data_IF_212635736228
#
_entry.id   IF_212635736228
#
_cell.length_a   1.000
_cell.length_b   1.000
_cell.length_c   1.000
_cell.angle_alpha   90.00
_cell.angle_beta   90.00
_cell.angle_gamma   90.00
#
_symmetry.space_group_name_H-M   'P 1'
#
loop_
_entity.id
_entity.type
_entity.pdbx_description
1 polymer ?
#
# COMPACT_ATOMS: atom_id res chain seq x y z
N UNK A 1 9.65 -19.41 -21.84
CA UNK A 1 8.43 -18.57 -21.99
C UNK A 1 7.55 -19.15 -20.40
N UNK A 2 8.01 -20.54 -19.89
CA UNK A 2 6.68 -20.47 -19.22
C UNK A 2 7.32 -19.85 -17.74
N UNK A 3 8.61 -19.98 -17.17
CA UNK A 3 8.90 -19.63 -16.08
C UNK A 3 8.49 -18.32 -15.59
N UNK A 4 8.03 -16.79 -16.40
CA UNK A 4 8.27 -15.96 -15.82
C UNK A 4 6.93 -15.47 -15.10
N UNK A 5 6.22 -16.05 -15.89
CA UNK A 5 4.38 -15.81 -14.75
C UNK A 5 4.33 -16.74 -13.74
N UNK A 6 5.28 -18.00 -13.42
CA UNK A 6 5.29 -18.22 -12.14
C UNK A 6 4.77 -17.28 -10.80
N UNK A 7 5.80 -16.61 -10.93
CA UNK A 7 6.14 -15.75 -9.84
C UNK A 7 5.06 -14.45 -9.27
N UNK A 8 4.60 -13.97 -10.27
CA UNK A 8 3.14 -13.06 -9.69
C UNK A 8 2.19 -14.02 -9.71
N UNK A 9 2.04 -15.25 -9.65
CA UNK A 9 0.81 -16.40 -9.15
C UNK A 9 1.21 -16.22 -7.85
N UNK A 10 2.45 -16.96 -7.25
CA UNK A 10 3.24 -16.70 -6.31
C UNK A 10 2.99 -15.11 -5.00
N UNK A 11 3.20 -14.26 -5.65
CA UNK A 11 2.83 -13.09 -5.35
C UNK A 11 1.70 -12.74 -3.79
N UNK A 12 0.29 -13.50 -4.49
CA UNK A 12 -0.62 -13.51 -3.16
C UNK A 12 -0.47 -14.16 -2.10
N UNK A 13 0.24 -15.57 -2.56
CA UNK A 13 0.38 -16.63 -1.57
C UNK A 13 1.61 -16.09 -0.15
N UNK A 14 2.58 -15.01 -1.21
CA UNK A 14 3.51 -14.73 -0.23
C UNK A 14 3.23 -13.51 0.50
N UNK A 15 2.37 -12.52 -0.06
CA UNK A 15 1.72 -11.39 0.91
C UNK A 15 1.04 -11.78 2.09
N UNK A 16 0.25 -12.99 1.27
CA UNK A 16 -0.65 -13.28 2.69
C UNK A 16 0.12 -13.95 4.14
N UNK A 17 1.04 -14.73 3.47
CA UNK A 17 2.43 -15.51 4.25
C UNK A 17 2.79 -14.21 5.20
N UNK A 18 2.88 -13.33 4.74
CA UNK A 18 3.64 -11.68 5.17
C UNK A 18 3.08 -10.84 6.12
N UNK A 19 1.62 -11.15 5.95
CA UNK A 19 0.35 -10.92 6.60
C UNK A 19 0.23 -11.23 7.86
N UNK A 20 0.60 -12.86 7.94
CA UNK A 20 -0.13 -13.37 9.02
C UNK A 20 1.51 -13.72 10.04
N UNK A 21 2.24 -13.37 9.62
CA UNK A 21 3.90 -12.97 10.15
C UNK A 21 3.74 -11.92 11.30
N UNK A 22 3.78 -12.64 12.71
CA UNK A 22 3.45 -11.57 13.60
C UNK A 22 5.27 -10.97 14.09
N UNK A 23 5.32 -9.45 14.46
CA UNK A 23 5.87 -8.85 14.40
C UNK A 23 7.17 -9.09 15.42
N UNK A 24 7.60 -10.38 15.75
CA UNK A 24 8.50 -10.58 17.09
C UNK A 24 9.79 -10.24 16.89
N UNK A 25 10.26 -9.83 15.60
CA UNK A 25 11.53 -9.69 15.30
C UNK A 25 12.04 -7.91 15.27
N UNK A 26 10.78 -7.46 15.91
CA UNK A 26 11.10 -5.92 15.80
C UNK A 26 11.23 -5.41 16.95
N UNK A 27 11.25 -6.15 18.16
CA UNK A 27 11.14 -6.05 19.82
C UNK A 27 12.35 -5.02 20.07
N UNK A 28 12.49 -3.29 19.69
CA UNK A 28 12.88 -2.63 20.81
C UNK A 28 12.94 -2.91 22.08
N UNK A 29 14.20 -3.13 22.91
CA UNK A 29 14.09 -3.55 24.13
C UNK A 29 13.23 -2.86 24.88
N UNK A 30 12.71 -1.28 25.06
CA UNK A 30 12.49 -0.53 25.68
C UNK A 30 11.09 0.22 25.18
N UNK A 31 10.34 -0.46 24.11
CA UNK A 31 9.32 0.05 23.81
C UNK A 31 8.28 -1.01 23.96
N UNK A 32 6.83 -0.56 23.91
CA UNK A 32 5.69 -1.56 24.34
C UNK A 32 5.36 -2.87 23.23
N UNK A 33 5.57 -4.19 23.31
CA UNK A 33 5.25 -5.34 22.37
C UNK A 33 4.27 -5.00 21.46
N UNK A 34 4.60 -4.43 20.51
CA UNK A 34 3.42 -4.74 19.71
C UNK A 34 3.40 -6.10 18.80
N UNK A 35 2.18 -7.04 19.24
CA UNK A 35 2.07 -8.19 18.89
C UNK A 35 1.50 -9.18 17.60
N UNK A 36 0.55 -7.60 17.77
CA UNK A 36 -0.10 -7.99 16.42
C UNK A 36 0.28 -8.41 14.83
N UNK A 37 -0.43 -8.62 13.82
CA UNK A 37 0.04 -8.99 12.57
C UNK A 37 0.89 -7.43 12.03
N UNK A 38 1.73 -7.66 11.04
CA UNK A 38 2.68 -6.37 10.65
C UNK A 38 1.73 -5.54 9.68
N UNK A 39 0.62 -5.61 9.34
CA UNK A 39 -0.18 -4.43 8.90
C UNK A 39 -1.70 -5.06 9.02
N UNK A 40 -2.34 -4.69 10.63
CA UNK A 40 -3.95 -4.84 10.83
C UNK A 40 -5.15 -4.31 10.32
N UNK A 41 -4.72 -3.12 9.46
CA UNK A 41 -5.99 -3.29 8.20
C UNK A 41 -5.77 -3.67 6.84
N UNK A 42 -4.60 -4.42 6.31
CA UNK A 42 -4.34 -5.45 5.47
C UNK A 42 -5.36 -6.67 5.89
N UNK A 43 -4.47 -7.06 7.13
CA UNK A 43 -5.03 -8.33 7.60
C UNK A 43 -6.40 -8.47 7.42
N UNK A 44 -7.28 -7.33 8.43
CA UNK A 44 -9.11 -7.06 8.39
C UNK A 44 -9.47 -7.60 7.05
N UNK A 45 -8.91 -6.27 6.16
CA UNK A 45 -9.15 -6.39 4.38
C UNK A 45 -9.16 -8.01 4.03
N UNK A 46 -8.18 -8.26 4.09
CA UNK A 46 -7.80 -10.04 3.74
C UNK A 46 -9.18 -10.79 4.21
N UNK A 47 -9.56 -10.67 5.70
CA UNK A 47 -10.30 -11.76 6.65
C UNK A 47 -11.49 -11.77 6.62
N UNK A 48 -12.03 -10.49 5.55
CA UNK A 48 -13.23 -10.16 4.99
C UNK A 48 -13.78 -10.04 3.79
N UNK A 49 -12.28 -10.60 2.90
CA UNK A 49 -12.27 -10.65 1.31
C UNK A 49 -12.65 -9.72 0.42
N UNK A 50 -12.12 -8.22 1.51
CA UNK A 50 -11.94 -7.34 0.22
C UNK A 50 -10.93 -6.72 0.20
N UNK A 51 -10.16 -7.35 -0.68
CA UNK A 51 -8.85 -6.87 -1.40
C UNK A 51 -8.75 -7.68 -2.58
N UNK A 52 -8.40 -7.06 -3.84
CA UNK A 52 -8.42 -6.86 -5.06
C UNK A 52 -7.02 -7.03 -5.35
N UNK A 53 -6.61 -8.01 -6.42
CA UNK A 53 -4.94 -8.02 -7.00
C UNK A 53 -5.35 -7.77 -8.29
N UNK A 54 -4.52 -6.78 -8.66
CA UNK A 54 -4.08 -6.72 -10.10
C UNK A 54 -2.98 -7.19 -10.65
N UNK A 55 -2.32 -7.91 -11.30
CA UNK A 55 -1.33 -8.37 -11.68
C UNK A 55 -0.71 -8.07 -12.73
N UNK A 56 0.15 -7.40 -13.12
CA UNK A 56 0.53 -6.48 -14.52
C UNK A 56 1.70 -7.70 -15.20
N UNK A 57 1.17 -8.26 -16.20
CA UNK A 57 2.30 -8.96 -16.27
C UNK A 57 3.22 -8.40 -17.56
N UNK A 58 2.13 -7.90 -19.06
CA UNK A 58 2.81 -7.40 -19.81
C UNK A 58 3.08 -5.45 -19.75
N UNK A 59 4.03 -5.33 -19.47
CA UNK A 59 4.67 -3.71 -19.25
C UNK A 59 5.73 -3.62 -20.26
N UNK A 60 5.97 -2.43 -21.29
CA UNK A 60 6.99 -2.21 -21.92
C UNK A 60 7.54 -1.18 -21.29
N UNK A 61 6.95 0.06 -20.79
CA UNK A 61 7.15 0.83 -20.06
C UNK A 61 6.89 1.29 -18.62
N UNK A 62 7.17 2.12 -17.95
CA UNK A 62 6.96 2.78 -16.67
C UNK A 62 5.11 3.07 -16.76
N UNK A 63 5.51 4.02 -17.91
CA UNK A 63 3.99 4.24 -18.45
C UNK A 63 2.66 3.20 -18.65
N UNK A 64 2.85 2.20 -18.99
CA UNK A 64 1.62 1.06 -18.83
C UNK A 64 1.60 0.45 -17.12
N UNK A 65 2.21 0.61 -16.98
CA UNK A 65 1.85 0.44 -14.94
C UNK A 65 1.16 1.58 -14.59
N UNK A 66 1.63 2.74 -14.69
CA UNK A 66 0.86 4.04 -14.22
C UNK A 66 -0.57 4.13 -14.76
N UNK A 67 -0.63 3.79 -16.29
CA UNK A 67 -1.85 3.93 -16.77
C UNK A 67 -2.94 2.91 -16.08
N UNK A 68 -2.37 1.27 -15.70
CA UNK A 68 -3.13 0.44 -14.98
C UNK A 68 -3.63 0.87 -13.78
N UNK A 69 -2.67 1.23 -12.57
CA UNK A 69 -2.87 1.95 -11.51
C UNK A 69 -3.71 3.19 -11.53
N UNK A 70 -3.96 4.33 -12.14
CA UNK A 70 -5.09 5.49 -12.79
C UNK A 70 -6.49 4.77 -12.98
N UNK A 71 -6.48 3.43 -13.98
CA UNK A 71 -7.56 3.10 -13.91
C UNK A 71 -8.44 2.61 -12.83
N UNK A 72 -7.33 1.85 -12.07
CA UNK A 72 -7.77 1.14 -10.65
C UNK A 72 -8.26 2.75 -9.83
N UNK A 73 -7.51 3.45 -9.59
CA UNK A 73 -8.01 4.55 -8.98
C UNK A 73 -9.64 5.21 -9.96
N UNK A 74 -9.92 4.98 -10.69
CA UNK A 74 -10.53 6.02 -11.49
C UNK A 74 -12.26 4.80 -11.11
N UNK A 75 -12.03 3.51 -10.92
CA UNK A 75 -12.71 2.16 -10.77
C UNK A 75 -12.72 1.77 -9.20
N UNK A 76 -12.06 2.63 -8.44
CA UNK A 76 -12.15 1.89 -6.53
C UNK A 76 -13.46 2.07 -6.13
N UNK A 77 -14.14 0.54 -6.00
CA UNK A 77 -15.29 0.47 -5.45
C UNK A 77 -15.29 0.16 -4.08
N UNK A 78 -16.22 0.99 -2.94
CA UNK A 78 -15.49 1.45 -1.85
C UNK A 78 -16.81 0.14 -1.36
N UNK A 79 -17.58 -0.37 -2.15
CA UNK A 79 -18.31 -1.06 -1.75
C UNK A 79 -18.10 -2.63 -1.63
N UNK A 80 -17.09 -3.12 -2.71
CA UNK A 80 -16.60 -3.98 -2.49
C UNK A 80 -15.40 -4.33 -2.05
N UNK A 81 -14.33 -2.88 -1.98
CA UNK A 81 -13.12 -3.53 -2.04
C UNK A 81 -12.42 -2.22 -0.81
N UNK A 82 -12.05 -2.28 0.32
CA UNK A 82 -10.98 -1.90 0.95
C UNK A 82 -9.37 -1.20 0.68
N UNK A 83 -8.89 -2.48 -0.36
CA UNK A 83 -7.69 -2.15 -0.48
C UNK A 83 -7.53 -2.86 -2.34
N UNK A 84 -7.18 -2.40 -3.05
CA UNK A 84 -6.32 -2.76 -4.33
C UNK A 84 -5.26 -2.94 -4.46
N UNK A 85 -4.40 -4.08 -4.36
CA UNK A 85 -3.39 -3.98 -4.83
C UNK A 85 -2.46 -4.42 -6.35
N UNK A 86 -2.26 -3.17 -7.03
CA UNK A 86 -1.35 -3.77 -8.09
C UNK A 86 0.29 -3.85 -7.82
N UNK A 87 0.17 -4.48 -8.76
CA UNK A 87 1.39 -5.63 -8.55
C UNK A 87 2.53 -5.97 -9.79
N UNK A 88 3.09 -5.61 -10.20
CA UNK A 88 4.60 -5.65 -10.88
C UNK A 88 5.59 -6.34 -10.77
N UNK A 89 6.54 -6.90 -11.55
CA UNK A 89 7.94 -7.77 -11.55
C UNK A 89 9.18 -6.89 -11.40
N UNK A 90 10.01 -6.28 -10.12
CA UNK A 90 10.79 -5.49 -10.09
C UNK A 90 11.75 -5.30 -11.47
N UNK A 91 12.11 -6.47 -11.29
CA UNK A 91 13.28 -6.69 -12.69
C UNK A 91 12.99 -6.69 -13.79
N UNK A 92 12.04 -6.55 -13.96
CA UNK A 92 11.24 -6.28 -15.46
C UNK A 92 10.29 -4.74 -15.74
N UNK A 93 10.32 -3.80 -14.46
CA UNK A 93 9.84 -3.06 -14.36
C UNK A 93 11.32 -1.78 -14.28
N UNK A 94 11.31 -0.98 -15.49
CA UNK A 94 12.02 0.51 -15.73
C UNK A 94 12.14 1.56 -14.58
N UNK A 95 11.44 0.97 -13.06
CA UNK A 95 10.54 1.79 -12.52
C UNK A 95 11.70 1.98 -11.26
N UNK A 96 12.55 2.88 -10.95
CA UNK A 96 13.45 2.46 -9.52
C UNK A 96 12.61 2.86 -8.47
N UNK A 97 13.13 3.27 -7.36
CA UNK A 97 12.76 3.44 -5.92
C UNK A 97 11.22 4.87 -6.25
N UNK A 98 12.68 6.30 -6.37
CA UNK A 98 12.52 7.05 -6.67
C UNK A 98 11.53 7.80 -7.49
N UNK A 99 11.59 6.82 -8.63
CA UNK A 99 10.12 7.33 -9.84
C UNK A 99 9.04 6.60 -9.04
N UNK A 100 9.23 5.50 -8.32
CA UNK A 100 7.89 5.00 -7.69
C UNK A 100 7.39 6.15 -6.67
N UNK A 101 8.40 6.59 -5.70
CA UNK A 101 7.85 7.58 -5.19
C UNK A 101 6.88 8.90 -5.81
N UNK A 102 7.69 9.22 -6.55
CA UNK A 102 7.19 10.16 -7.13
C UNK A 102 6.23 10.39 -7.74
N UNK A 103 5.84 8.90 -8.59
CA UNK A 103 4.86 8.80 -9.12
C UNK A 103 3.13 8.31 -8.29
N UNK A 104 3.91 7.95 -7.39
CA UNK A 104 2.77 7.59 -6.30
C UNK A 104 2.56 9.21 -5.19
N UNK A 105 3.17 10.24 -5.08
CA UNK A 105 3.38 11.52 -4.23
C UNK A 105 2.60 12.41 -5.84
N UNK A 106 2.99 12.63 -6.60
CA UNK A 106 2.02 13.07 -8.25
C UNK A 106 0.59 12.63 -8.07
N UNK A 107 0.16 11.20 -7.97
CA UNK A 107 -1.19 10.80 -8.43
C UNK A 107 -1.79 11.05 -6.73
N UNK A 108 -1.22 10.95 -5.67
CA UNK A 108 -1.55 10.99 -4.52
C UNK A 108 -2.08 12.82 -4.31
N UNK A 109 -1.62 13.78 -4.66
CA UNK A 109 -1.67 15.17 -4.98
C UNK A 109 -2.85 15.21 -6.20
N UNK A 110 -2.94 15.13 -7.25
CA UNK A 110 -3.90 15.37 -8.19
C UNK A 110 -5.73 14.16 -7.66
N UNK A 111 -5.57 13.04 -7.12
CA UNK A 111 -6.39 12.68 -6.96
C UNK A 111 -7.11 13.41 -5.56
N UNK A 112 -6.34 13.96 -5.09
CA UNK A 112 -6.73 15.19 -3.76
C UNK A 112 -7.07 16.38 -4.74
N UNK A 113 -6.58 17.10 -5.76
CA UNK A 113 -7.24 17.47 -6.17
C UNK A 113 -8.65 17.61 -6.66
N UNK A 114 -8.96 16.03 -7.38
CA UNK A 114 -10.25 15.77 -7.54
C UNK A 114 -11.01 15.58 -6.11
N UNK A 115 -10.37 15.80 -5.34
CA UNK A 115 -11.35 15.46 -3.89
C UNK A 115 -12.13 13.96 -3.87
N UNK A 116 -11.40 13.16 -4.25
CA UNK A 116 -11.16 11.37 -4.37
C UNK A 116 -10.94 10.87 -2.72
N UNK A 117 -11.78 10.40 -1.59
CA UNK A 117 -11.25 9.87 -0.51
C UNK A 117 -10.24 8.35 -1.34
N UNK A 118 -9.28 8.63 -1.62
CA UNK A 118 -8.27 7.60 -2.29
C UNK A 118 -6.79 7.92 -1.61
N UNK A 119 -6.24 7.31 -1.23
CA UNK A 119 -4.62 7.18 -0.78
C UNK A 119 -4.10 6.42 -1.39
N UNK A 120 -2.79 6.50 -2.38
CA UNK A 120 -1.44 5.60 -2.80
C UNK A 120 -0.58 5.16 -1.67
N UNK A 121 0.08 4.16 -1.63
CA UNK A 121 0.99 3.45 -0.84
C UNK A 121 1.67 3.23 -1.89
N UNK A 122 3.24 2.83 -1.73
CA UNK A 122 4.08 2.05 -2.75
C UNK A 122 5.18 1.30 -1.80
N UNK A 123 5.38 0.00 -2.40
CA UNK A 123 6.86 -0.60 -1.88
C UNK A 123 7.22 -1.35 -2.82
N UNK A 124 8.66 -1.37 -3.12
CA UNK A 124 9.31 -2.49 -3.38
C UNK A 124 10.05 -2.85 -2.78
N UNK A 125 9.68 -4.43 -2.54
CA UNK A 125 10.50 -5.11 -2.06
C UNK A 125 11.47 -6.29 -3.18
N UNK A 126 12.58 -5.95 -3.62
CA UNK A 126 13.31 -6.84 -4.63
C UNK A 126 13.20 -7.49 -6.09
N UNK A 127 11.78 -8.12 -5.28
CA UNK A 127 10.94 -8.90 -6.43
C UNK A 127 9.88 -8.10 -7.22
N UNK A 128 9.01 -7.68 -6.29
CA UNK A 128 8.05 -6.53 -6.83
C UNK A 128 7.59 -5.68 -6.55
N UNK A 129 7.24 -4.34 -7.53
CA UNK A 129 6.76 -2.99 -7.34
C UNK A 129 5.13 -3.09 -7.28
N UNK A 130 5.56 -2.47 -6.02
CA UNK A 130 3.52 -2.85 -5.49
C UNK A 130 3.18 -1.48 -5.22
N UNK A 131 1.43 -0.87 -5.85
CA UNK A 131 0.64 -0.15 -5.67
C UNK A 131 -0.28 -0.24 -4.94
N UNK A 132 -0.83 0.31 -3.31
CA UNK A 132 -1.53 -0.31 -2.80
C UNK A 132 -2.95 1.09 -2.78
N UNK A 133 -3.71 0.89 -3.43
CA UNK A 133 -4.97 1.54 -3.13
C UNK A 133 -6.05 1.45 -2.44
N UNK A 134 -6.19 2.30 -1.59
CA UNK A 134 -7.08 2.43 -0.39
C UNK A 134 -7.90 3.94 0.00
N UNK A 135 -8.71 3.82 1.18
CA UNK A 135 -9.59 5.01 1.07
C UNK A 135 -8.83 5.52 2.72
N UNK A 136 -8.40 7.30 2.06
CA UNK A 136 -8.34 8.19 2.83
C UNK A 136 -8.80 7.84 4.60
N UNK A 137 -9.95 7.89 4.50
CA UNK A 137 -11.08 7.71 5.73
C UNK A 137 -10.38 6.50 6.23
N UNK A 138 -10.80 5.62 5.84
CA UNK A 138 -10.64 4.18 6.54
C UNK A 138 -8.94 4.02 7.01
N UNK A 139 -7.81 4.43 6.41
CA UNK A 139 -6.72 4.12 6.83
C UNK A 139 -6.66 5.33 7.68
N UNK A 140 -7.01 6.51 8.08
CA UNK A 140 -6.94 7.24 9.09
C UNK A 140 -7.26 6.72 10.40
N UNK A 141 -8.82 6.04 10.38
CA UNK A 141 -9.62 5.43 11.60
C UNK A 141 -8.55 4.32 11.71
N UNK A 142 -8.25 3.58 10.97
CA UNK A 142 -6.94 2.34 11.36
C UNK A 142 -5.93 2.93 11.77
N UNK A 143 -4.93 3.88 11.11
CA UNK A 143 -4.17 4.71 11.81
C UNK A 143 -3.99 4.81 13.08
N UNK A 144 -5.50 5.78 14.11
CA UNK A 144 -5.69 6.19 15.02
C UNK A 144 -5.73 5.14 15.89
N UNK A 145 -6.43 3.66 15.52
CA UNK A 145 -6.48 2.69 16.45
C UNK A 145 -4.92 2.41 17.00
N UNK A 146 -4.01 2.26 15.44
CA UNK A 146 -2.45 1.19 15.84
C UNK A 146 -1.99 2.41 16.10
N UNK A 147 -1.82 3.44 16.19
CA UNK A 147 -1.46 4.86 17.08
C UNK A 147 -1.83 4.13 18.74
N UNK A 148 -2.85 4.31 19.40
CA UNK A 148 -2.95 3.61 20.45
C UNK A 148 -2.90 2.23 20.94
N UNK A 149 -2.32 1.23 20.41
CA UNK A 149 -1.83 0.21 20.22
C UNK A 149 -0.19 0.41 20.17
N UNK A 150 0.52 1.15 20.10
CA UNK A 150 2.09 1.46 20.13
C UNK A 150 2.60 1.06 18.44
N UNK A 151 2.06 0.88 17.96
CA UNK A 151 2.40 -0.16 16.36
C UNK A 151 3.53 0.79 15.91
N UNK A 152 3.14 2.53 15.55
CA UNK A 152 3.89 3.27 15.16
C UNK A 152 5.48 3.30 15.57
N UNK A 153 5.54 3.15 16.86
CA UNK A 153 6.57 3.65 17.78
C UNK A 153 8.03 2.90 17.42
N UNK A 154 7.94 1.32 16.75
CA UNK A 154 8.62 1.01 16.15
C UNK A 154 9.00 0.87 14.43
N UNK A 155 8.37 1.03 14.20
CA UNK A 155 7.81 0.63 12.59
C UNK A 155 8.12 2.18 12.27
N UNK A 156 8.31 3.11 12.14
CA UNK A 156 8.36 4.62 11.37
C UNK A 156 9.14 5.80 11.85
N UNK A 157 9.80 6.08 12.02
CA UNK A 157 10.61 7.59 12.51
C UNK A 157 9.67 8.36 12.69
N UNK A 158 9.89 9.39 13.25
CA UNK A 158 9.40 10.31 13.70
C UNK A 158 9.03 11.13 12.28
N UNK A 159 9.62 11.44 11.44
CA UNK A 159 9.90 12.50 10.06
C UNK A 159 9.10 11.34 9.28
N UNK A 160 9.31 9.98 9.15
CA UNK A 160 8.25 9.56 8.17
C UNK A 160 6.74 9.87 8.86
N UNK A 161 6.39 9.17 10.08
CA UNK A 161 5.29 9.63 10.59
C UNK A 161 4.62 11.07 10.28
N UNK A 162 5.24 12.15 10.74
CA UNK A 162 5.01 13.37 9.91
C UNK A 162 4.61 13.77 8.53
N UNK A 163 5.53 13.48 7.85
CA UNK A 163 5.44 13.20 6.41
C UNK A 163 4.02 12.47 5.99
N UNK A 164 3.85 11.47 6.47
CA UNK A 164 2.29 10.54 6.31
C UNK A 164 1.25 11.46 6.44
N UNK A 165 1.48 12.21 7.85
CA UNK A 165 0.46 12.59 8.79
C UNK A 165 -0.22 13.56 8.18
N UNK A 166 1.00 14.88 7.46
CA UNK A 166 0.95 16.12 7.12
C UNK A 166 0.04 15.63 5.62
N UNK A 167 0.30 14.79 4.74
CA UNK A 167 0.12 14.72 3.61
C UNK A 167 -1.46 14.14 3.65
N UNK A 168 -1.94 13.00 4.39
CA UNK A 168 -3.24 12.92 4.31
C UNK A 168 -4.16 13.60 5.53
N UNK A 169 -3.66 14.80 5.95
CA UNK A 169 -4.19 15.66 6.70
C UNK A 169 -4.84 16.94 5.77
N UNK A 170 -3.92 17.22 4.63
CA UNK A 170 -3.97 17.81 3.59
C UNK A 170 -5.05 17.29 2.74
N UNK A 171 -5.09 16.57 2.52
CA UNK A 171 -6.24 15.43 1.54
C UNK A 171 -7.65 15.38 2.06
N UNK A 172 -7.76 15.48 3.42
CA UNK A 172 -8.74 15.43 4.13
C UNK A 172 -9.71 16.90 4.29
N UNK A 173 -8.71 18.01 4.67
CA UNK A 173 -9.01 18.93 4.42
C UNK A 173 -10.27 19.49 3.19
N UNK A 174 -9.68 19.42 2.22
CA UNK A 174 -9.84 18.90 0.62
C UNK A 174 -11.59 18.40 0.24
N UNK A 175 -12.00 17.64 1.69
CA UNK A 175 -13.12 16.09 1.60
C UNK A 175 -13.84 16.68 2.26
N UNK A 176 -14.09 17.60 3.21
CA UNK A 176 -14.87 18.28 3.78
C UNK A 176 -15.13 19.80 2.93
#
# INVERSE_FOLDING_TARGET
MAHVLDHLEDFTNDWINWLQETDEDHTRQDLPEYTGPRCPFAKKAWDEGRIKFVKVYDYYCAYDFWEVVSRECDSFDINKHDIVLVVAKSNESHINPDQMSGGVDGLNTFLNEQRKDIWLLTKIDGMYTIVMIQRITDLDNASKQLEKQGYYIGHYSEEQMEKVVTGRAKCREKLE
#
